data_IF_741601838683
#
_entry.id   IF_741601838683
#
_cell.length_a   1.000
_cell.length_b   1.000
_cell.length_c   1.000
_cell.angle_alpha   90.00
_cell.angle_beta   90.00
_cell.angle_gamma   90.00
#
_symmetry.space_group_name_H-M   'P 1'
#
loop_
_entity.id
_entity.type
_entity.pdbx_description
1 polymer ?
#
# COMPACT_ATOMS: atom_id res chain seq x y z
N UNK A 1 -17.31 -2.24 9.36
CA UNK A 1 -15.74 -1.75 8.97
C UNK A 1 -15.30 -2.82 8.17
N UNK A 2 -14.31 -1.90 7.33
CA UNK A 2 -13.49 -2.79 6.15
C UNK A 2 -12.61 -3.65 6.70
N UNK A 3 -12.12 -4.51 5.64
CA UNK A 3 -11.37 -5.41 6.01
C UNK A 3 -10.00 -5.27 5.71
N UNK A 4 -8.77 -5.95 6.14
CA UNK A 4 -7.67 -5.96 6.13
C UNK A 4 -7.43 -7.24 5.20
N UNK A 5 -6.61 -7.47 4.30
CA UNK A 5 -5.87 -8.26 3.50
C UNK A 5 -4.69 -8.38 2.88
N UNK A 6 -4.12 -9.45 3.12
CA UNK A 6 -2.60 -9.67 2.98
C UNK A 6 -2.45 -9.72 1.42
N UNK A 7 -2.01 -9.44 0.70
CA UNK A 7 -1.80 -9.25 -0.87
C UNK A 7 -0.47 -9.70 -1.35
N UNK A 8 -0.09 -10.02 -2.66
CA UNK A 8 0.89 -9.59 -3.12
C UNK A 8 0.74 -9.04 -4.28
N UNK A 9 1.81 -8.08 -4.25
CA UNK A 9 1.72 -6.64 -5.63
C UNK A 9 3.20 -6.78 -6.22
N UNK A 10 3.42 -6.73 -7.33
CA UNK A 10 4.78 -6.66 -8.23
C UNK A 10 5.33 -7.97 -7.40
N UNK A 11 5.08 -9.22 -6.92
CA UNK A 11 5.67 -9.95 -6.31
C UNK A 11 6.52 -10.10 -4.95
N UNK A 12 5.62 -8.53 -4.08
CA UNK A 12 6.56 -8.32 -2.75
C UNK A 12 5.05 -8.18 -2.24
N UNK A 13 5.00 -8.32 -0.47
CA UNK A 13 3.71 -8.24 0.46
C UNK A 13 3.09 -6.77 0.05
N UNK A 14 2.13 -6.70 0.36
CA UNK A 14 0.88 -5.42 0.27
C UNK A 14 -0.18 -5.81 1.21
N UNK A 15 -0.54 -4.80 2.53
CA UNK A 15 -1.48 -5.06 3.04
C UNK A 15 -2.76 -3.93 2.20
N UNK A 16 -3.77 -4.64 2.39
CA UNK A 16 -5.22 -4.35 1.72
C UNK A 16 -5.43 -3.64 2.54
N UNK A 17 -6.30 -2.31 2.36
CA UNK A 17 -7.70 -1.78 3.53
C UNK A 17 -8.99 -2.26 2.47
N UNK A 18 -9.76 -2.92 2.17
CA UNK A 18 -11.14 -2.66 1.31
C UNK A 18 -12.69 -1.70 2.32
N UNK A 19 -12.50 -0.64 2.54
CA UNK A 19 -13.95 -0.26 2.99
C UNK A 19 -14.91 -1.12 2.80
N UNK A 20 -16.06 -0.90 3.40
CA UNK A 20 -17.80 -1.56 3.57
C UNK A 20 -18.15 -0.83 2.20
N UNK A 21 -17.63 0.74 2.55
CA UNK A 21 -18.45 1.57 0.92
C UNK A 21 -17.25 2.12 0.57
N UNK A 22 -16.80 2.75 -0.70
CA UNK A 22 -15.70 2.61 -1.73
C UNK A 22 -16.45 4.86 -1.83
N UNK A 23 -15.14 4.97 -1.61
CA UNK A 23 -16.00 6.83 -1.86
C UNK A 23 -16.33 7.31 -3.64
N UNK A 24 -17.11 8.09 -3.61
CA UNK A 24 -17.43 8.46 -5.17
C UNK A 24 -16.10 9.36 -6.49
N UNK A 25 -15.19 9.02 -5.59
CA UNK A 25 -13.94 10.00 -6.35
C UNK A 25 -13.00 9.02 -6.60
N UNK A 26 -12.84 7.44 -6.23
CA UNK A 26 -12.28 6.69 -6.87
C UNK A 26 -11.04 7.24 -6.09
N UNK A 27 -10.50 7.74 -5.65
CA UNK A 27 -9.41 7.69 -4.86
C UNK A 27 -8.79 6.49 -3.64
N UNK A 28 -7.49 5.89 -3.89
CA UNK A 28 -6.67 5.61 -3.10
C UNK A 28 -5.64 5.97 -2.45
N UNK A 29 -5.49 5.53 -0.93
CA UNK A 29 -4.55 5.91 -0.49
C UNK A 29 -3.49 4.84 -0.95
N UNK A 30 -2.20 5.29 -0.62
CA UNK A 30 -0.99 4.57 -0.98
C UNK A 30 -0.20 5.05 0.64
N UNK A 31 -0.14 4.10 1.60
CA UNK A 31 0.37 4.58 2.95
C UNK A 31 1.94 3.81 2.48
N UNK A 32 2.95 4.40 2.49
CA UNK A 32 4.54 3.75 2.94
C UNK A 32 4.95 4.12 3.89
N UNK A 33 5.01 3.08 4.78
CA UNK A 33 5.64 2.59 5.89
C UNK A 33 7.29 3.44 6.31
N UNK A 34 7.06 3.50 7.89
CA UNK A 34 8.49 4.49 8.45
C UNK A 34 9.75 3.63 8.13
N UNK A 35 11.03 3.54 8.48
CA UNK A 35 11.80 2.60 9.17
C UNK A 35 11.27 1.17 9.87
N UNK A 36 10.65 1.46 10.50
CA UNK A 36 10.04 0.91 12.15
C UNK A 36 9.27 -0.05 10.97
N UNK A 37 9.16 0.18 9.71
CA UNK A 37 7.80 -0.96 9.21
C UNK A 37 6.29 -1.25 9.42
N UNK A 38 6.16 -0.13 10.71
CA UNK A 38 4.91 -0.36 11.02
C UNK A 38 3.61 -0.34 9.73
N UNK A 39 2.86 -1.55 10.52
CA UNK A 39 2.00 -1.88 9.61
C UNK A 39 0.62 -1.33 10.22
N UNK A 40 -0.86 -1.14 9.52
CA UNK A 40 -1.76 -0.07 9.99
C UNK A 40 -3.14 -1.30 9.85
N UNK A 41 -2.61 -2.38 10.08
CA UNK A 41 -3.90 -2.82 10.02
C UNK A 41 -4.51 -3.74 11.78
N UNK A 42 -3.91 -2.71 12.53
CA UNK A 42 -3.85 -2.81 14.32
C UNK A 42 -4.32 -1.02 14.95
N UNK A 43 -4.51 -0.04 13.82
CA UNK A 43 -4.55 0.89 13.86
C UNK A 43 -5.05 1.84 14.05
N UNK A 44 -6.67 1.28 15.22
CA UNK A 44 -7.95 1.34 15.08
C UNK A 44 -7.76 3.34 14.28
N UNK A 45 -7.38 3.98 15.23
CA UNK A 45 -7.82 5.62 14.85
C UNK A 45 -7.46 5.67 12.89
N UNK A 46 -6.80 5.17 12.32
CA UNK A 46 -6.50 5.28 10.91
C UNK A 46 -7.53 4.69 10.46
N UNK A 47 -7.97 2.74 10.59
CA UNK A 47 -8.64 2.42 9.95
C UNK A 47 -10.11 2.95 10.27
N UNK A 48 -10.77 3.58 11.43
CA UNK A 48 -11.99 4.18 11.60
C UNK A 48 -12.05 5.49 10.15
N UNK A 49 -11.32 6.49 9.92
CA UNK A 49 -10.92 7.19 9.14
C UNK A 49 -11.33 6.79 7.95
N UNK A 50 -10.37 5.42 7.52
CA UNK A 50 -10.48 5.31 6.00
C UNK A 50 -11.83 5.01 5.59
N UNK A 51 -12.61 3.79 7.01
CA UNK A 51 -13.76 3.58 6.86
C UNK A 51 -14.90 4.75 6.44
N UNK A 52 -14.48 5.73 7.49
CA UNK A 52 -15.54 7.08 7.07
C UNK A 52 -15.38 7.60 5.93
N UNK A 53 -14.27 7.55 5.44
CA UNK A 53 -14.09 8.40 4.15
C UNK A 53 -14.25 8.05 2.74
N UNK A 54 -14.13 6.45 3.15
CA UNK A 54 -14.18 5.35 2.08
C UNK A 54 -13.34 5.17 1.51
N UNK A 55 -12.14 5.16 1.83
CA UNK A 55 -10.47 4.88 1.24
C UNK A 55 -9.95 3.45 1.17
N UNK A 56 -10.24 3.18 0.49
CA UNK A 56 -9.05 1.89 -0.43
C UNK A 56 -7.71 2.02 0.56
N UNK A 57 -6.93 1.55 0.73
CA UNK A 57 -5.24 1.54 1.06
C UNK A 57 -4.82 0.77 0.46
N UNK A 58 -3.51 0.69 -0.09
CA UNK A 58 -2.46 -0.11 -0.64
C UNK A 58 -1.16 0.17 -0.03
N UNK A 59 -0.84 -1.31 0.95
CA UNK A 59 0.55 -0.38 2.00
C UNK A 59 1.55 -1.57 1.17
N UNK A 60 2.02 -0.86 0.54
CA UNK A 60 3.37 -1.97 -0.06
C UNK A 60 4.56 -2.08 1.18
N UNK A 61 5.13 -3.38 0.95
CA UNK A 61 6.27 -3.60 1.95
C UNK A 61 7.67 -3.80 1.78
N UNK A 62 8.60 -2.73 1.41
CA UNK A 62 10.11 -2.82 1.12
C UNK A 62 10.93 -2.52 2.26
N UNK A 63 10.60 -3.05 3.17
CA UNK A 63 11.55 -3.33 4.28
C UNK A 63 11.96 -2.30 4.75
N UNK A 64 13.72 -1.58 5.05
CA UNK A 64 14.43 -0.20 5.57
C UNK A 64 14.81 0.10 4.14
N UNK A 65 14.44 0.33 3.29
CA UNK A 65 14.82 0.60 1.58
C UNK A 65 14.67 2.61 1.40
N UNK A 66 14.12 2.99 1.82
CA UNK A 66 13.41 4.37 2.57
C UNK A 66 12.94 4.80 1.44
N UNK A 67 12.21 4.29 0.40
CA UNK A 67 11.44 4.73 -0.72
C UNK A 67 11.88 5.11 -1.86
N UNK A 68 13.91 5.16 -1.54
CA UNK A 68 14.22 5.39 -2.47
C UNK A 68 14.82 4.69 -4.20
N UNK A 69 15.09 5.44 -5.12
CA UNK A 69 15.89 4.88 -6.57
C UNK A 69 16.95 3.70 -6.32
N UNK A 70 17.62 3.99 -4.89
CA UNK A 70 18.54 3.31 -5.34
C UNK A 70 18.63 1.50 -4.54
N UNK A 71 18.88 0.53 -5.52
CA UNK A 71 18.91 -0.98 -4.30
C UNK A 71 19.15 -1.09 -3.23
N UNK A 72 18.36 -1.86 -2.62
CA UNK A 72 18.42 -2.66 -1.47
C UNK A 72 17.88 -3.87 -1.09
N UNK A 73 19.52 -4.64 -0.76
CA UNK A 73 19.44 -5.70 -0.88
C UNK A 73 18.15 -6.94 -0.17
N UNK A 74 18.18 -5.58 0.80
CA UNK A 74 16.97 -6.57 1.88
C UNK A 74 15.43 -6.83 1.85
N UNK A 75 15.01 -5.36 0.56
CA UNK A 75 14.11 -5.47 0.22
C UNK A 75 14.05 -5.99 -1.31
N UNK A 76 14.90 -6.19 -2.79
CA UNK A 76 15.31 -6.66 -3.53
C UNK A 76 15.96 -5.85 -4.33
N UNK A 77 17.25 -6.80 -5.07
CA UNK A 77 18.98 -6.81 -5.18
C UNK A 77 18.71 -6.30 -6.92
N UNK A 78 17.34 -6.25 -7.25
CA UNK A 78 16.98 -5.94 -8.44
C UNK A 78 16.32 -4.96 -8.75
N UNK A 79 14.68 -4.51 -8.02
CA UNK A 79 14.11 -3.35 -8.07
C UNK A 79 14.55 -2.07 -7.00
N UNK A 80 14.64 -1.08 -7.50
CA UNK A 80 14.62 0.15 -6.10
C UNK A 80 13.17 0.10 -5.93
N UNK A 81 13.04 0.00 -4.36
CA UNK A 81 11.44 0.51 -3.60
C UNK A 81 10.58 1.71 -4.27
N UNK A 82 11.24 2.43 -5.06
CA UNK A 82 10.46 3.43 -6.17
C UNK A 82 9.71 3.11 -7.48
N UNK A 83 10.96 2.61 -7.39
CA UNK A 83 10.62 1.93 -8.83
C UNK A 83 9.36 0.67 -8.61
N UNK A 84 9.40 0.04 -8.08
CA UNK A 84 8.30 -0.92 -6.80
C UNK A 84 6.82 0.00 -7.32
N UNK A 85 7.11 1.18 -6.14
CA UNK A 85 5.98 1.77 -6.40
C UNK A 85 5.69 2.05 -7.46
N UNK A 86 6.36 2.57 -8.59
CA UNK A 86 6.08 3.56 -9.55
C UNK A 86 5.29 2.64 -10.89
N UNK A 87 6.29 1.15 -10.61
CA UNK A 87 6.41 0.75 -11.79
C UNK A 87 5.54 -0.80 -11.64
N UNK A 88 5.42 -1.04 -10.49
CA UNK A 88 4.31 -2.13 -10.27
C UNK A 88 2.83 -1.97 -9.30
N UNK A 89 3.74 -0.74 -8.50
CA UNK A 89 2.08 -0.85 -7.46
C UNK A 89 1.02 0.00 -7.86
N UNK A 90 1.17 1.22 -8.61
CA UNK A 90 0.72 2.36 -8.92
C UNK A 90 0.00 1.52 -10.30
N UNK A 91 0.38 0.71 -11.48
CA UNK A 91 -0.25 0.16 -12.65
C UNK A 91 -0.94 -0.82 -11.63
N UNK A 92 -1.07 -1.36 -10.77
CA UNK A 92 -1.76 -2.52 -10.50
C UNK A 92 -3.15 -1.54 -9.80
N UNK A 93 -3.25 -0.47 -8.80
CA UNK A 93 -4.08 0.24 -8.56
C UNK A 93 -5.15 0.52 -9.41
N UNK A 94 -4.26 1.19 -11.06
CA UNK A 94 -5.03 1.77 -11.53
C UNK A 94 -6.21 0.36 -11.92
N UNK A 95 -5.30 -1.15 -12.61
CA UNK A 95 -6.10 -2.18 -12.75
C UNK A 95 -7.25 -2.54 -11.72
N UNK A 96 -7.02 -2.55 -10.52
CA UNK A 96 -7.93 -3.01 -9.88
C UNK A 96 -8.84 -1.90 -9.00
N UNK A 97 -8.38 -0.53 -8.88
CA UNK A 97 -9.58 0.71 -8.37
C UNK A 97 -9.90 1.34 -9.67
N UNK A 98 -9.28 1.62 -10.96
CA UNK A 98 -9.69 2.83 -12.20
C UNK A 98 -9.42 3.96 -11.63
N UNK A 99 -8.12 3.56 -10.69
CA UNK A 99 -7.29 5.16 -10.05
C UNK A 99 -6.01 5.55 -10.88
#
# INVERSE_FOLDING_TARGET
>A
MGQWQEATVGGHPCDLFEPTQRNEHGYVLVYLHGVHLNRLVDKQPYITEFERYGLPVVAPFTQRSWWTDRICNEFDPQVSAERHVMDRVLPWIESEYGA
#
